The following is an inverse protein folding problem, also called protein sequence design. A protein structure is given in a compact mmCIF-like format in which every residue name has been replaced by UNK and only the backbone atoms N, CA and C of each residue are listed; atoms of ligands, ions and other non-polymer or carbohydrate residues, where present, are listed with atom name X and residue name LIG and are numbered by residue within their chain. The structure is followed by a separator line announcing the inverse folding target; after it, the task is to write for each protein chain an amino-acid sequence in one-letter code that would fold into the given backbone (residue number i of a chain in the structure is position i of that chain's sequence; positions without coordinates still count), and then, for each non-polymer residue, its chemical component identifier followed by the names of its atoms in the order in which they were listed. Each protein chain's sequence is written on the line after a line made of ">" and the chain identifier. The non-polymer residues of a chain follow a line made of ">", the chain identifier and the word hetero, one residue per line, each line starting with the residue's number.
data_IF_839867508543
#
_entry.id   IF_839867508543
#
_cell.length_a   1.000
_cell.length_b   1.000
_cell.length_c   1.000
_cell.angle_alpha   90.00
_cell.angle_beta   90.00
_cell.angle_gamma   90.00
#
_symmetry.space_group_name_H-M   'P 1'
#
loop_
_entity.id
_entity.type
_entity.pdbx_description
1 polymer ?
#
# COMPACT_ATOMS: atom_id res chain seq x y z
N UNK A 1 10.53 -14.73 -12.83
CA UNK A 1 10.22 -13.38 -12.46
C UNK A 1 11.24 -13.29 -11.43
N UNK A 2 11.96 -11.91 -11.30
CA UNK A 2 13.35 -11.92 -10.23
C UNK A 2 13.28 -11.75 -8.82
N UNK A 3 13.68 -12.59 -8.05
CA UNK A 3 13.43 -12.34 -6.63
C UNK A 3 13.69 -11.08 -6.46
N UNK A 4 14.54 -10.25 -6.94
CA UNK A 4 14.90 -8.83 -6.94
C UNK A 4 13.78 -7.82 -6.54
N UNK A 5 13.34 -7.95 -7.82
CA UNK A 5 12.17 -7.52 -8.29
C UNK A 5 10.75 -7.12 -7.16
N UNK A 6 10.70 -8.28 -6.55
CA UNK A 6 9.88 -8.87 -5.09
C UNK A 6 10.70 -8.10 -4.29
N UNK A 7 11.41 -8.01 -4.24
CA UNK A 7 12.31 -7.43 -2.38
C UNK A 7 12.19 -5.97 -3.06
N UNK A 8 12.32 -5.60 -4.08
CA UNK A 8 11.96 -3.90 -4.24
C UNK A 8 10.49 -3.69 -3.86
N UNK A 9 9.52 -4.53 -4.26
CA UNK A 9 8.31 -3.97 -4.28
C UNK A 9 7.69 -4.53 -2.52
N UNK A 10 8.58 -5.12 -1.89
CA UNK A 10 8.68 -5.30 -0.41
C UNK A 10 9.25 -4.12 0.26
N UNK A 11 10.49 -3.45 -0.56
CA UNK A 11 10.79 -1.98 0.08
C UNK A 11 9.58 -1.39 0.15
N UNK A 12 9.04 -0.57 -1.46
CA UNK A 12 8.40 0.12 -1.15
C UNK A 12 7.06 -0.21 -0.16
N UNK A 13 6.40 -0.89 0.13
CA UNK A 13 5.47 -1.64 0.60
C UNK A 13 5.65 -1.29 1.88
N UNK A 14 6.83 -1.58 2.62
CA UNK A 14 7.37 -1.07 4.10
C UNK A 14 7.75 0.19 4.22
N UNK A 15 8.13 0.57 3.07
CA UNK A 15 8.54 2.26 3.08
C UNK A 15 7.11 3.15 3.22
N UNK A 16 6.15 2.87 2.48
CA UNK A 16 4.93 3.01 2.17
C UNK A 16 3.86 3.12 3.32
N UNK A 17 3.92 1.73 3.91
CA UNK A 17 3.27 1.17 4.92
C UNK A 17 3.55 1.97 6.46
N UNK A 18 4.90 2.32 6.62
CA UNK A 18 5.67 3.36 7.34
C UNK A 18 4.85 4.51 7.93
N UNK A 19 5.36 5.14 6.71
CA UNK A 19 4.21 6.34 6.57
C UNK A 19 2.80 6.51 7.08
N UNK A 20 2.33 5.65 6.37
CA UNK A 20 0.81 5.25 6.38
C UNK A 20 0.44 4.41 7.66
N UNK A 21 1.16 3.59 8.50
CA UNK A 21 1.05 3.29 9.84
C UNK A 21 1.21 4.52 10.67
N UNK A 22 1.85 5.42 10.58
CA UNK A 22 2.06 6.99 11.46
C UNK A 22 1.05 7.53 11.21
N UNK A 23 0.53 7.79 10.10
CA UNK A 23 -0.65 8.28 10.00
C UNK A 23 -2.14 7.79 10.52
N UNK A 24 -2.25 6.58 10.70
CA UNK A 24 -3.11 5.68 10.90
C UNK A 24 -3.15 6.34 12.61
N UNK A 25 -1.57 5.66 13.07
CA UNK A 25 -1.53 5.91 14.51
C UNK A 25 -1.94 7.36 15.19
N UNK A 26 -1.98 8.40 14.31
CA UNK A 26 -1.87 9.57 14.57
C UNK A 26 -3.53 10.09 14.64
N UNK A 27 -4.37 9.24 13.77
CA UNK A 27 -5.27 9.07 13.63
C UNK A 27 -6.53 8.11 14.75
N UNK A 28 -5.64 7.41 15.60
CA UNK A 28 -6.73 6.80 16.56
C UNK A 28 -6.81 5.52 15.47
N UNK A 29 -6.34 4.97 14.11
CA UNK A 29 -7.57 4.16 13.68
C UNK A 29 -6.54 2.83 14.02
N UNK A 30 -5.21 2.32 14.16
CA UNK A 30 -4.45 1.20 14.47
C UNK A 30 -5.53 -0.07 15.01
N UNK A 31 -5.92 0.66 16.24
CA UNK A 31 -6.89 -0.36 17.01
C UNK A 31 -7.98 -1.05 15.83
N UNK A 32 -8.35 -0.76 14.85
CA UNK A 32 -9.37 -0.79 14.25
C UNK A 32 -8.88 -2.18 13.42
N UNK A 33 -7.25 -1.88 12.70
CA UNK A 33 -6.51 -3.08 12.08
C UNK A 33 -6.46 -4.22 13.38
N UNK A 34 -6.04 -3.90 14.51
CA UNK A 34 -6.10 -5.05 15.43
C UNK A 34 -6.96 -6.08 15.42
N UNK A 35 -7.94 -5.78 15.42
CA UNK A 35 -9.61 -5.98 15.65
C UNK A 35 -9.06 -7.28 14.61
N UNK A 36 -8.74 -7.07 13.59
CA UNK A 36 -8.71 -8.21 12.78
C UNK A 36 -8.17 -9.67 13.41
N UNK A 37 -6.97 -9.08 14.15
CA UNK A 37 -6.10 -10.66 14.77
C UNK A 37 -6.91 -11.00 16.22
N UNK A 38 -7.84 -10.22 16.64
CA UNK A 38 -8.43 -10.34 17.95
C UNK A 38 -8.09 -9.79 18.59
N UNK A 39 -6.90 -8.41 18.60
CA UNK A 39 -6.30 -7.35 19.53
C UNK A 39 -7.64 -6.29 19.51
N UNK A 40 -6.67 -5.30 20.31
CA UNK A 40 -7.22 -3.68 20.36
C UNK A 40 -5.88 -3.31 20.79
N UNK A 41 -4.53 -3.69 20.43
CA UNK A 41 -3.72 -3.10 20.86
C UNK A 41 -2.81 -2.18 19.56
N UNK A 42 -3.03 -0.84 19.55
CA UNK A 42 -2.53 0.01 17.99
C UNK A 42 -1.17 -0.35 17.76
N UNK A 43 0.07 -1.14 18.82
CA UNK A 43 1.46 -1.74 18.28
C UNK A 43 0.77 -2.75 17.62
N UNK A 44 0.55 -3.50 17.53
CA UNK A 44 0.32 -4.92 17.02
C UNK A 44 -1.19 -4.97 15.70
N UNK A 45 -1.96 -3.68 15.87
CA UNK A 45 -2.68 -2.93 14.68
C UNK A 45 -1.38 -2.46 13.60
N UNK A 46 -0.60 -2.08 14.26
CA UNK A 46 0.64 -1.09 13.13
C UNK A 46 1.67 -2.52 12.75
N UNK A 47 2.00 -3.50 13.57
CA UNK A 47 2.68 -4.85 12.97
C UNK A 47 2.06 -5.71 12.32
N UNK A 48 0.74 -5.88 11.92
CA UNK A 48 -0.39 -6.42 10.94
C UNK A 48 -0.31 -5.20 9.80
N UNK A 49 -0.25 -4.02 9.90
CA UNK A 49 -0.16 -3.25 8.91
C UNK A 49 0.78 -3.17 7.71
N UNK A 50 2.11 -3.08 9.04
CA UNK A 50 3.43 -3.31 8.18
C UNK A 50 3.36 -4.77 7.19
N UNK A 51 2.94 -5.76 7.74
CA UNK A 51 2.81 -7.22 7.11
C UNK A 51 2.24 -7.20 5.93
N UNK A 52 0.80 -6.42 5.72
CA UNK A 52 -0.12 -6.43 4.89
C UNK A 52 0.62 -5.13 3.67
N UNK A 53 1.16 -4.70 4.01
CA UNK A 53 2.13 -3.48 3.31
C UNK A 53 3.12 -4.23 2.73
N UNK A 54 3.76 -4.95 3.12
CA UNK A 54 4.63 -5.54 2.77
C UNK A 54 4.31 -6.99 1.36
N UNK A 55 3.18 -7.53 1.70
CA UNK A 55 2.86 -8.63 0.92
C UNK A 55 1.90 -7.98 -0.31
N UNK A 56 1.30 -6.71 -0.17
CA UNK A 56 1.06 -5.94 -0.92
C UNK A 56 1.58 -5.37 -1.75
N UNK A 57 3.35 -4.57 -1.68
CA UNK A 57 4.48 -4.01 -2.25
C UNK A 57 4.86 -5.41 -3.04
N UNK A 58 4.63 -6.63 -2.83
CA UNK A 58 5.40 -7.92 -3.39
C UNK A 58 4.47 -8.06 -4.24
N UNK A 59 2.98 -8.07 -4.16
CA UNK A 59 2.09 -8.21 -5.60
C UNK A 59 2.17 -6.84 -6.69
N UNK A 60 2.40 -5.67 -5.93
CA UNK A 60 2.62 -4.55 -6.79
C UNK A 60 3.96 -4.74 -7.96
N UNK A 61 5.10 -5.62 -7.57
CA UNK A 61 6.08 -5.73 -8.13
C UNK A 61 5.97 -6.58 -9.16
N UNK A 62 4.71 -7.88 -8.66
CA UNK A 62 4.64 -8.90 -9.63
C UNK A 62 3.50 -8.24 -10.99
N UNK A 63 2.60 -7.47 -10.51
CA UNK A 63 2.01 -6.77 -11.50
C UNK A 63 2.81 -6.22 -12.63
N UNK A 64 3.41 -5.08 -11.96
CA UNK A 64 4.33 -4.28 -12.96
C UNK A 64 5.40 -4.27 -13.44
N UNK A 65 6.07 -5.49 -13.31
CA UNK A 65 7.72 -5.80 -13.60
C UNK A 65 8.06 -5.12 -14.34
N UNK A 66 7.44 -5.53 -15.67
CA UNK A 66 8.39 -4.84 -17.05
C UNK A 66 7.56 -4.02 -17.87
N UNK A 67 6.49 -3.18 -17.34
CA UNK A 67 5.59 -2.00 -17.80
C UNK A 67 6.13 -0.73 -17.73
N UNK A 68 6.89 -0.82 -16.70
CA UNK A 68 7.24 0.79 -15.79
C UNK A 68 8.48 1.05 -16.28
N UNK A 69 8.69 2.24 -17.31
CA UNK A 69 10.03 3.04 -17.95
C UNK A 69 10.70 4.15 -17.45
N UNK A 70 10.22 4.51 -16.30
CA UNK A 70 10.26 5.61 -15.60
C UNK A 70 9.74 5.84 -13.65
N UNK A 71 10.61 6.47 -12.93
CA UNK A 71 9.91 6.60 -11.75
C UNK A 71 8.76 7.26 -11.37
N UNK A 72 8.43 8.01 -12.44
CA UNK A 72 7.53 8.77 -12.52
C UNK A 72 5.75 7.84 -13.28
N UNK A 73 6.03 6.81 -14.03
CA UNK A 73 5.41 6.35 -14.73
C UNK A 73 5.10 5.27 -13.27
N UNK A 74 6.06 4.64 -12.33
CA UNK A 74 6.22 3.71 -11.45
C UNK A 74 5.23 4.73 -10.16
N UNK A 75 5.14 6.00 -9.91
CA UNK A 75 4.36 6.62 -9.18
C UNK A 75 2.84 6.78 -9.33
N UNK A 76 2.57 6.57 -10.69
CA UNK A 76 1.31 6.84 -11.19
C UNK A 76 0.74 5.33 -11.47
N UNK A 77 1.29 3.99 -11.65
CA UNK A 77 1.17 2.92 -10.91
C UNK A 77 0.49 2.89 -10.00
N UNK A 78 1.21 3.20 -8.60
CA UNK A 78 1.28 2.98 -7.32
C UNK A 78 -0.14 3.98 -6.77
N UNK A 79 -0.50 5.28 -7.56
CA UNK A 79 -1.17 5.85 -7.16
C UNK A 79 -2.75 5.23 -7.40
N UNK A 80 -3.00 4.32 -8.62
CA UNK A 80 -3.72 3.63 -9.29
C UNK A 80 -4.44 2.82 -8.00
N UNK A 81 -2.90 1.83 -8.15
CA UNK A 81 -2.76 0.59 -7.00
C UNK A 81 -3.31 0.69 -5.65
N UNK A 82 -3.26 1.81 -5.10
CA UNK A 82 -3.59 2.76 -3.92
C UNK A 82 -4.97 3.05 -3.97
N UNK A 83 -5.77 3.44 -4.61
CA UNK A 83 -7.05 3.52 -4.72
C UNK A 83 -7.53 1.91 -5.26
N UNK A 84 -7.23 1.00 -6.03
CA UNK A 84 -7.58 -0.14 -5.98
C UNK A 84 -7.69 -1.15 -4.36
N UNK A 85 -6.44 -0.84 -3.60
CA UNK A 85 -6.44 -0.96 -2.27
C UNK A 85 -7.11 -0.34 -1.27
N UNK A 86 -8.35 0.96 -1.19
CA UNK A 86 -8.75 2.34 -0.65
C UNK A 86 -10.01 1.29 -1.06
N UNK A 87 -10.64 0.79 -1.78
CA UNK A 87 -11.76 -0.17 -2.21
C UNK A 87 -11.90 -2.03 -1.65
N UNK A 88 -10.41 -2.08 -2.23
CA UNK A 88 -10.31 -3.61 -1.56
C UNK A 88 -10.19 -3.56 -0.09
N UNK A 89 -9.35 -2.68 0.62
CA UNK A 89 -8.76 -2.97 2.29
C UNK A 89 -10.24 -2.62 2.72
N UNK A 90 -10.78 -1.58 3.13
CA UNK A 90 -11.59 -0.58 4.02
C UNK A 90 -13.06 -1.07 3.81
N UNK A 91 -13.02 -0.82 2.45
CA UNK A 91 -14.63 -0.79 1.82
C UNK A 91 -15.21 -2.90 1.34
N UNK A 92 -14.03 -3.63 1.45
CA UNK A 92 -14.26 -4.94 1.18
C UNK A 92 -14.22 -5.73 1.84
N UNK A 93 -12.44 -6.14 2.11
CA UNK A 93 -11.95 -7.04 3.01
C UNK A 93 -12.10 -7.02 4.54
N UNK A 94 -12.25 -5.86 5.37
CA UNK A 94 -12.15 -5.43 6.15
C UNK A 94 -13.59 -5.68 7.09
N UNK A 95 -14.68 -5.50 6.77
CA UNK A 95 -16.02 -5.74 6.46
C UNK A 95 -15.96 -7.02 6.29
N UNK A 96 -15.74 -8.03 5.30
CA UNK A 96 -15.76 -8.96 5.73
C UNK A 96 -15.50 -10.26 6.47
N UNK A 97 -14.42 -9.56 6.91
CA UNK A 97 -13.89 -10.71 7.91
C UNK A 97 -14.19 -9.95 9.77
N UNK A 98 -14.53 -9.12 9.57
CA UNK A 98 -15.27 -8.56 10.19
C UNK A 98 -17.34 -9.52 10.66
N UNK A 99 -17.54 -9.99 9.72
CA UNK A 99 -19.01 -10.62 9.50
C UNK A 99 -19.72 -9.53 8.91
N UNK A 100 -19.60 -8.57 8.45
CA UNK A 100 -20.63 -7.78 7.55
C UNK A 100 -20.56 -7.81 6.23
N UNK A 101 -21.46 -7.07 5.88
CA UNK A 101 -21.39 -7.29 4.02
C UNK A 101 -20.47 -6.14 3.60
N UNK A 102 -19.78 -6.21 2.39
CA UNK A 102 -19.50 -5.28 1.44
C UNK A 102 -20.21 -4.03 1.64
N UNK A 103 -19.22 -2.46 1.70
CA UNK A 103 -19.92 -1.54 2.19
C UNK A 103 -19.43 -0.55 0.98
N UNK A 104 -19.95 -1.03 -0.29
CA UNK A 104 -19.71 -0.02 -1.71
C UNK A 104 -21.45 0.84 -1.26
N UNK A 105 -21.69 1.73 -0.47
CA UNK A 105 -22.38 2.67 -0.61
C UNK A 105 -22.19 3.91 -0.75
N UNK A 106 -22.78 4.97 -1.13
CA UNK A 106 -22.30 6.47 -1.35
C UNK A 106 -21.66 7.15 0.23
N UNK A 107 -22.40 6.40 1.45
CA UNK A 107 -22.31 6.85 2.88
C UNK A 107 -20.72 6.43 3.80
N UNK A 108 -20.66 5.11 2.79
CA UNK A 108 -19.04 4.42 3.33
C UNK A 108 -18.89 5.52 2.64
N UNK A 109 -18.37 5.23 1.42
CA UNK A 109 -17.38 5.94 0.64
C UNK A 109 -16.73 7.28 0.86
N UNK A 110 -18.02 8.20 1.34
CA UNK A 110 -17.75 9.29 2.02
C UNK A 110 -17.09 9.40 3.09
N UNK A 111 -17.64 8.45 4.36
CA UNK A 111 -17.17 8.06 5.05
C UNK A 111 -15.28 7.75 5.26
N UNK A 112 -14.90 7.18 4.02
CA UNK A 112 -13.98 6.45 3.94
C UNK A 112 -12.58 7.40 3.22
N UNK A 113 -13.40 8.50 2.80
CA UNK A 113 -12.38 9.33 2.32
C UNK A 113 -11.40 9.76 2.85
N UNK A 114 -11.43 10.45 4.16
CA UNK A 114 -10.00 10.27 5.21
C UNK A 114 -9.26 9.15 4.92
N UNK A 115 -9.44 7.81 4.99
CA UNK A 115 -8.35 6.61 4.80
C UNK A 115 -7.78 6.50 3.06
N UNK A 116 -8.60 7.21 2.20
CA UNK A 116 -8.07 7.07 0.69
C UNK A 116 -7.10 8.21 0.64
N UNK A 117 -6.76 9.03 1.40
CA UNK A 117 -5.67 9.95 1.26
C UNK A 117 -3.92 9.17 2.23
N UNK A 118 -4.29 8.43 2.57
CA UNK A 118 -3.48 6.97 3.19
C UNK A 118 -3.32 6.53 1.90
N UNK A 119 -4.17 5.38 1.26
CA UNK A 119 -4.08 4.74 0.24
C UNK A 119 -2.95 5.21 -1.19
N UNK A 120 -3.42 6.88 -1.02
CA UNK A 120 -3.00 7.57 -2.22
C UNK A 120 -1.42 7.48 -1.52
N UNK A 121 -0.66 7.67 -0.22
CA UNK A 121 0.49 8.53 -0.18
C UNK A 121 1.38 6.69 0.09
N UNK A 122 0.45 5.80 0.48
CA UNK A 122 1.23 4.44 0.29
C UNK A 122 1.48 4.06 -1.16
N UNK A 123 0.55 4.02 -1.55
CA UNK A 123 0.25 3.85 -3.09
C UNK A 123 1.51 4.86 -3.62
N UNK A 124 1.92 5.52 -3.87
CA UNK A 124 3.00 7.35 -3.87
C UNK A 124 4.21 6.94 -3.88
N UNK A 125 4.15 6.11 -2.76
CA UNK A 125 5.73 6.17 -2.07
C UNK A 125 6.11 4.48 -2.42
N UNK A 126 5.38 3.61 -2.58
CA UNK A 126 5.37 2.32 -3.10
C UNK A 126 6.20 2.33 -4.68
N UNK A 127 5.48 2.55 -5.30
CA UNK A 127 5.75 3.88 -6.52
C UNK A 127 6.87 3.94 -6.74
N UNK A 128 7.38 5.13 -5.88
CA UNK A 128 8.50 5.99 -6.18
C UNK A 128 9.35 4.74 -5.32
N UNK A 129 9.47 4.48 -4.77
CA UNK A 129 10.80 3.30 -3.97
C UNK A 129 10.94 2.25 -5.11
N UNK A 130 10.39 1.67 -5.68
CA UNK A 130 9.93 0.74 -6.71
C UNK A 130 10.76 1.26 -7.89
N UNK A 131 10.30 2.60 -8.61
CA UNK A 131 10.85 3.05 -9.31
C UNK A 131 12.40 2.96 -9.52
N UNK A 132 12.48 3.73 -8.19
CA UNK A 132 13.79 3.99 -7.91
C UNK A 132 14.80 3.11 -7.62
N UNK A 133 14.33 2.08 -7.80
CA UNK A 133 15.30 1.05 -7.49
C UNK A 133 15.39 0.16 -8.67
N UNK A 134 14.71 0.00 -9.66
CA UNK A 134 14.65 -0.68 -10.92
C UNK A 134 15.07 0.23 -12.09
N UNK A 135 15.71 1.57 -11.65
CA UNK A 135 16.08 2.37 -12.82
C UNK A 135 17.12 1.96 -13.18
N UNK A 136 17.37 2.18 -14.72
CA UNK A 136 18.69 1.86 -15.13
C UNK A 136 19.83 2.69 -14.25
N UNK A 137 20.78 2.50 -14.11
CA UNK A 137 22.29 3.36 -13.88
C UNK A 137 23.01 3.46 -15.25
N UNK A 138 22.60 5.10 -14.98
CA UNK A 138 23.42 5.81 -15.89
C UNK A 138 24.92 5.47 -16.26
N UNK A 139 25.58 4.46 -17.55
CA UNK A 139 27.00 4.30 -17.66
C UNK A 139 27.66 5.67 -18.37
N UNK A 140 28.27 6.58 -17.32
CA UNK A 140 28.95 7.71 -18.40
C UNK A 140 29.50 7.31 -19.34
N UNK A 141 29.60 8.01 -20.35
CA UNK A 141 30.65 7.83 -21.71
C UNK A 141 30.04 6.82 -22.95
N UNK A 142 28.60 6.65 -22.96
CA UNK A 142 27.69 6.37 -24.19
C UNK A 142 26.94 7.03 -24.91
N UNK A 143 27.06 7.92 -25.43
CA UNK A 143 26.32 8.79 -26.39
C UNK A 143 26.62 7.81 -27.89
#
# INVERSE_FOLDING_TARGET
>A
MNSTRILHGVYGGLAGGLIFGVMMGMMGMLPMIARMAGSSSPAIGFGIHLIISAVIGAIFAMIVADRLRSVGSAVGAGLVYGVAWWLLGPLTLMPLMMGMSVTWTGAAMSAGMPSLVGHLVYGAILGGVYGWLERPVPVPGRA
#
